data_IF_536892494441
#
_entry.id   IF_536892494441
#
_cell.length_a   1.000
_cell.length_b   1.000
_cell.length_c   1.000
_cell.angle_alpha   90.00
_cell.angle_beta   90.00
_cell.angle_gamma   90.00
#
_symmetry.space_group_name_H-M   'P 1'
#
loop_
_entity.id
_entity.type
_entity.pdbx_description
1 polymer ?
#
# COMPACT_ATOMS: atom_id res chain seq x y z
N UNK A 1 33.45 -26.84 -48.95
CA UNK A 1 32.55 -27.14 -48.41
C UNK A 1 32.40 -26.01 -47.08
N UNK A 2 31.42 -25.12 -47.10
CA UNK A 2 31.33 -24.42 -46.09
C UNK A 2 30.26 -24.44 -45.00
N UNK A 3 30.56 -25.01 -43.95
CA UNK A 3 29.70 -25.38 -42.82
C UNK A 3 29.66 -23.98 -42.05
N UNK A 4 28.00 -23.96 -42.49
CA UNK A 4 27.31 -22.71 -41.99
C UNK A 4 26.67 -22.80 -40.84
N UNK A 5 27.66 -22.35 -39.57
CA UNK A 5 27.29 -22.35 -37.95
C UNK A 5 26.10 -21.43 -38.26
N UNK A 6 25.40 -22.21 -37.97
CA UNK A 6 23.90 -20.95 -37.57
C UNK A 6 23.79 -21.13 -35.99
N UNK A 7 24.24 -19.82 -35.54
CA UNK A 7 24.30 -19.47 -33.92
C UNK A 7 22.87 -19.31 -33.86
N UNK A 8 22.33 -19.73 -33.06
CA UNK A 8 20.81 -19.97 -32.32
C UNK A 8 20.91 -18.65 -31.27
N UNK A 9 20.49 -17.55 -31.22
CA UNK A 9 20.91 -16.87 -30.31
C UNK A 9 19.72 -17.43 -29.52
N UNK A 10 19.61 -18.34 -28.48
CA UNK A 10 18.55 -17.81 -27.52
C UNK A 10 18.09 -16.56 -26.92
N UNK A 11 17.18 -15.84 -27.33
CA UNK A 11 16.56 -15.04 -26.65
C UNK A 11 16.21 -15.65 -25.39
N UNK A 12 16.99 -15.43 -23.93
CA UNK A 12 16.43 -15.32 -22.84
C UNK A 12 15.57 -14.26 -22.76
N UNK A 13 14.30 -14.12 -23.02
CA UNK A 13 13.24 -13.32 -22.43
C UNK A 13 13.71 -13.58 -21.15
N UNK A 14 13.96 -12.50 -20.24
CA UNK A 14 14.27 -12.67 -18.74
C UNK A 14 12.59 -11.83 -18.55
N UNK A 15 11.99 -12.88 -17.91
CA UNK A 15 10.62 -12.32 -17.52
C UNK A 15 10.66 -11.74 -16.02
N UNK A 16 11.21 -10.77 -16.47
CA UNK A 16 10.71 -9.84 -15.16
C UNK A 16 9.33 -9.79 -14.71
N UNK A 17 9.25 -10.70 -14.16
CA UNK A 17 8.35 -11.17 -12.64
C UNK A 17 8.91 -9.66 -12.22
N UNK A 18 7.62 -8.71 -12.24
CA UNK A 18 7.76 -7.02 -12.08
C UNK A 18 7.17 -8.31 -10.58
N UNK A 19 7.28 -7.50 -8.97
CA UNK A 19 6.80 -8.24 -8.18
C UNK A 19 5.28 -7.67 -8.44
N UNK A 20 4.12 -8.76 -8.03
CA UNK A 20 3.09 -8.65 -8.47
C UNK A 20 2.55 -7.34 -7.09
N UNK A 21 2.97 -6.23 -6.70
CA UNK A 21 2.27 -5.06 -6.23
C UNK A 21 1.03 -5.50 -6.14
N UNK A 22 0.76 -6.07 -4.96
CA UNK A 22 -0.99 -6.20 -4.88
C UNK A 22 -0.87 -4.29 -5.30
N UNK A 23 -2.64 -4.10 -6.00
CA UNK A 23 -2.46 -2.73 -6.59
C UNK A 23 -3.11 -2.45 -4.91
N UNK A 24 -2.57 -1.18 -3.92
CA UNK A 24 -2.97 -1.00 -3.06
C UNK A 24 -4.09 0.18 -2.71
N UNK A 25 -4.29 0.40 -3.96
CA UNK A 25 -5.96 0.93 -4.02
C UNK A 25 -6.57 -0.09 -4.07
N UNK A 26 -6.84 -0.98 -4.51
CA UNK A 26 -7.78 -2.24 -5.03
C UNK A 26 -7.69 -2.65 -3.20
N UNK A 27 -6.88 -2.95 -3.07
CA UNK A 27 -6.44 -3.66 -1.48
C UNK A 27 -7.37 -3.16 -0.53
N UNK A 28 -6.76 -1.65 -0.65
CA UNK A 28 -7.79 -0.73 0.51
C UNK A 28 -9.41 -0.58 0.42
N UNK A 29 -9.69 -0.96 -1.16
CA UNK A 29 -11.13 -0.56 -1.13
C UNK A 29 -11.77 -1.71 -0.68
N UNK A 30 -11.13 -2.92 -0.84
CA UNK A 30 -11.56 -4.43 -0.61
C UNK A 30 -11.52 -4.25 0.34
N UNK A 31 -10.88 -3.58 1.63
CA UNK A 31 -10.72 -3.60 3.11
C UNK A 31 -11.59 -2.63 3.57
N UNK A 32 -12.32 -2.12 2.49
CA UNK A 32 -13.23 -1.03 3.30
C UNK A 32 -12.31 0.38 3.51
N UNK A 33 -11.55 0.82 3.69
CA UNK A 33 -10.64 2.01 3.59
C UNK A 33 -11.23 3.24 3.66
N UNK A 34 -11.87 3.18 2.40
CA UNK A 34 -12.33 4.29 1.34
C UNK A 34 -13.74 4.66 1.73
N UNK A 35 -14.62 3.65 3.12
CA UNK A 35 -15.87 4.33 3.31
C UNK A 35 -15.12 5.05 4.23
N UNK A 36 -14.05 5.69 4.82
CA UNK A 36 -13.92 6.42 5.96
C UNK A 36 -12.76 7.24 5.42
N UNK A 37 -11.91 7.29 4.43
CA UNK A 37 -11.36 7.98 4.07
C UNK A 37 -11.15 8.70 2.45
N UNK A 38 -10.78 9.80 2.54
CA UNK A 38 -10.62 9.85 0.92
C UNK A 38 -8.99 10.79 0.33
N UNK A 39 -8.64 10.61 -0.51
CA UNK A 39 -6.86 11.49 -0.88
C UNK A 39 -7.14 12.83 -0.42
N UNK A 40 -8.35 13.57 -0.60
CA UNK A 40 -7.73 14.79 -0.55
C UNK A 40 -8.81 15.29 0.40
N UNK A 41 -9.95 15.06 1.05
CA UNK A 41 -10.64 15.55 1.87
C UNK A 41 -10.96 14.62 3.09
N UNK A 42 -11.13 15.34 4.46
CA UNK A 42 -12.02 14.47 5.55
C UNK A 42 -13.10 13.80 5.05
N UNK A 43 -13.25 12.63 5.47
CA UNK A 43 -14.30 11.81 5.46
C UNK A 43 -15.27 11.51 6.48
N UNK A 44 -15.13 10.28 7.40
CA UNK A 44 -15.01 10.17 8.93
C UNK A 44 -13.61 10.49 9.46
N UNK A 45 -12.62 9.85 8.70
CA UNK A 45 -11.41 9.70 9.29
C UNK A 45 -10.57 11.06 8.07
N UNK A 46 -8.93 11.06 9.15
CA UNK A 46 -8.10 12.14 7.97
C UNK A 46 -8.55 11.77 6.51
N UNK A 47 -8.30 12.53 5.81
CA UNK A 47 -7.92 12.43 4.14
C UNK A 47 -6.24 11.60 4.61
N UNK A 48 -5.93 10.70 3.50
CA UNK A 48 -4.46 10.47 2.82
C UNK A 48 -3.37 11.68 3.05
N UNK A 49 -4.17 13.14 2.42
CA UNK A 49 -2.75 14.04 2.58
C UNK A 49 -2.55 14.73 4.03
N UNK A 50 -3.50 14.55 4.86
CA UNK A 50 -3.88 15.21 5.96
C UNK A 50 -2.70 14.58 6.95
N UNK A 51 -2.90 12.56 6.66
CA UNK A 51 -1.85 11.80 7.03
C UNK A 51 -0.78 11.48 6.46
N UNK A 52 -0.52 11.92 5.71
CA UNK A 52 1.09 12.03 4.99
C UNK A 52 1.88 13.80 5.82
N UNK A 53 0.84 14.21 5.52
CA UNK A 53 1.30 16.00 6.29
C UNK A 53 2.13 15.71 7.63
N UNK A 54 0.79 14.64 8.84
CA UNK A 54 1.57 14.86 10.18
C UNK A 54 2.54 14.00 10.16
N UNK A 55 3.16 13.02 9.34
CA UNK A 55 4.28 12.07 9.95
C UNK A 55 4.95 12.80 8.82
N UNK A 56 5.06 13.73 8.19
CA UNK A 56 6.14 13.95 6.96
C UNK A 56 7.51 13.89 7.94
N UNK A 57 8.60 13.31 7.45
CA UNK A 57 10.40 13.80 7.46
C UNK A 57 9.89 12.83 8.98
N UNK A 58 9.23 11.51 9.00
CA UNK A 58 8.93 10.50 10.19
C UNK A 58 9.49 9.08 9.44
N UNK A 59 9.52 7.98 10.20
CA UNK A 59 9.75 6.68 9.73
C UNK A 59 8.13 5.84 10.30
N UNK A 60 7.29 6.42 9.89
CA UNK A 60 6.16 6.04 10.51
C UNK A 60 5.17 4.73 9.68
N UNK A 61 5.83 4.19 8.83
CA UNK A 61 5.92 2.67 7.97
C UNK A 61 4.93 1.55 9.25
N UNK A 62 5.73 1.17 10.12
CA UNK A 62 5.14 0.07 10.99
C UNK A 62 4.25 0.93 12.35
N UNK A 63 4.20 2.13 12.67
CA UNK A 63 3.52 2.62 13.80
C UNK A 63 2.14 3.14 13.26
N UNK A 64 2.02 3.50 11.55
CA UNK A 64 0.68 3.44 10.71
C UNK A 64 -0.27 2.09 10.64
N UNK A 65 0.82 0.96 10.59
CA UNK A 65 0.25 -0.37 10.23
C UNK A 65 -0.02 -1.21 11.28
N UNK A 66 0.78 -0.97 12.14
CA UNK A 66 -0.54 -0.97 14.25
C UNK A 66 -1.50 -0.51 13.99
N UNK A 67 -1.14 1.04 13.59
CA UNK A 67 -2.77 1.38 13.76
C UNK A 67 -4.00 1.39 12.84
N UNK A 68 -3.32 0.54 12.00
CA UNK A 68 -4.59 0.09 11.07
C UNK A 68 -5.03 -1.45 11.49
N UNK A 69 -3.89 -1.78 12.09
CA UNK A 69 -4.10 -3.60 12.80
C UNK A 69 -5.09 -3.36 13.95
N UNK A 70 -4.75 -2.57 15.00
CA UNK A 70 -5.32 -1.87 16.06
C UNK A 70 -6.96 -1.37 16.17
N UNK A 71 -6.59 -0.43 15.09
CA UNK A 71 -7.79 0.74 15.17
C UNK A 71 -7.49 1.73 16.38
N UNK A 72 -8.60 2.18 16.47
CA UNK A 72 -8.18 3.52 17.76
C UNK A 72 -8.63 4.58 17.65
N UNK A 73 -8.22 5.55 18.33
CA UNK A 73 -8.58 6.80 18.27
C UNK A 73 -7.30 7.87 19.10
N UNK A 74 -7.60 9.02 18.76
CA UNK A 74 -6.54 9.74 19.84
C UNK A 74 -5.49 11.09 18.47
N UNK A 75 -5.50 10.03 17.72
CA UNK A 75 -4.09 10.72 16.58
C UNK A 75 -4.98 11.41 15.80
N UNK A 76 -5.84 11.77 15.35
CA UNK A 76 -6.61 12.66 14.59
C UNK A 76 -8.19 12.91 15.14
N UNK A 77 -8.02 12.74 16.47
CA UNK A 77 -9.39 13.61 17.00
C UNK A 77 -10.04 12.11 17.81
N UNK A 78 -11.02 12.37 18.38
CA UNK A 78 -11.77 11.57 19.06
C UNK A 78 -12.92 10.31 18.39
N UNK A 79 -12.94 10.20 17.31
CA UNK A 79 -13.64 9.39 16.54
C UNK A 79 -12.90 8.11 16.27
N UNK A 80 -13.01 7.08 16.37
CA UNK A 80 -12.16 5.50 16.17
C UNK A 80 -12.20 4.92 14.96
N UNK A 81 -11.12 4.65 14.81
CA UNK A 81 -11.21 3.64 13.46
C UNK A 81 -11.18 2.21 13.87
N UNK A 82 -12.16 1.75 13.03
CA UNK A 82 -12.23 0.16 13.58
C UNK A 82 -10.94 -0.48 12.99
N UNK A 83 -10.49 -1.73 13.79
CA UNK A 83 -9.42 -2.89 13.44
C UNK A 83 -9.70 -3.17 12.32
N UNK A 84 -8.28 -3.65 11.99
CA UNK A 84 -8.46 -4.33 10.28
C UNK A 84 -7.28 -5.41 10.29
N UNK A 85 -7.90 -6.44 10.85
CA UNK A 85 -7.17 -7.77 10.92
C UNK A 85 -6.18 -8.11 9.31
N UNK A 86 -5.61 -8.90 9.21
CA UNK A 86 -4.89 -10.01 7.76
C UNK A 86 -5.89 -10.45 7.28
N UNK A 87 -7.33 -10.55 7.63
CA UNK A 87 -8.43 -11.34 6.69
C UNK A 87 -8.89 -10.29 5.67
N UNK A 88 -8.68 -8.63 6.23
CA UNK A 88 -9.50 -7.74 5.28
C UNK A 88 -8.13 -7.05 4.58
N UNK A 89 -6.77 -7.27 4.78
CA UNK A 89 -5.72 -6.85 4.26
C UNK A 89 -4.88 -7.74 4.54
N UNK A 90 -3.72 -8.22 4.13
CA UNK A 90 -2.34 -8.73 3.79
C UNK A 90 -1.18 -7.75 4.55
N UNK A 91 -0.26 -8.44 4.73
CA UNK A 91 0.47 -7.69 5.67
C UNK A 91 1.33 -6.82 4.30
N UNK A 92 1.32 -7.42 3.63
CA UNK A 92 2.55 -7.04 2.13
C UNK A 92 1.45 -5.93 1.93
N UNK A 93 0.42 -6.10 1.42
CA UNK A 93 -0.39 -5.23 0.96
C UNK A 93 -0.92 -3.78 1.55
N UNK A 94 -1.11 -4.05 3.30
CA UNK A 94 -0.91 -3.08 4.00
C UNK A 94 0.00 -2.17 4.10
N UNK A 95 1.43 -2.92 4.28
CA UNK A 95 2.77 -2.20 3.71
C UNK A 95 2.66 -1.19 2.76
N UNK A 96 2.44 -1.88 1.37
CA UNK A 96 2.59 -0.94 0.70
C UNK A 96 1.26 0.33 0.58
N UNK A 97 0.32 -0.02 1.24
CA UNK A 97 -0.93 0.78 1.69
C UNK A 97 -0.42 2.11 2.14
N UNK A 98 0.25 2.03 3.87
CA UNK A 98 0.93 2.67 4.09
C UNK A 98 2.18 3.24 3.52
N UNK A 99 2.50 3.01 2.50
CA UNK A 99 3.51 3.27 2.27
C UNK A 99 3.32 4.62 0.77
N UNK A 100 2.15 4.40 0.11
CA UNK A 100 1.49 4.70 -0.42
C UNK A 100 0.72 6.24 0.20
N UNK A 101 0.10 6.02 1.53
CA UNK A 101 -0.55 6.86 1.85
C UNK A 101 0.78 8.30 2.46
N UNK A 102 1.67 7.33 2.52
CA UNK A 102 2.53 8.54 3.44
C UNK A 102 3.02 9.28 2.50
N UNK A 103 2.98 9.08 1.00
CA UNK A 103 3.22 9.92 -0.54
C UNK A 103 2.16 11.01 -0.84
N UNK A 104 1.30 10.79 -0.48
CA UNK A 104 0.21 11.59 -0.48
C UNK A 104 0.35 12.89 -0.49
#
# INVERSE_FOLDING_TARGET
MKSLLIGTAAAVAALLCAPAFADADAAMNKAGCMACHAKDKKVVGPSFKEIAAKYKGQDAVAKLTEKVRKGGAGSFGPVPMSPNGPDKIGDAELKEAVEQILKS
#
